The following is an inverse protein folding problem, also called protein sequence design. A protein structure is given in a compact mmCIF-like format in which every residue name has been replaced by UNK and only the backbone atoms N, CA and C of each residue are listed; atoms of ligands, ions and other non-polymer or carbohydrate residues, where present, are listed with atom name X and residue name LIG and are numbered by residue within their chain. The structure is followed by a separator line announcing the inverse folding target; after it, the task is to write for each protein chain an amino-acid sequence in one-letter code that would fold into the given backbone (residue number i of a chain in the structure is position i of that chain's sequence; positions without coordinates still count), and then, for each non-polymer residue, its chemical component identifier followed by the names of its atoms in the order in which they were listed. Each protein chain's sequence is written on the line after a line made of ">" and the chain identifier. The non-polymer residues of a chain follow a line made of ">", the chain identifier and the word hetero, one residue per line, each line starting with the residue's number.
data_IF_610534743265
#
_entry.id   IF_610534743265
#
_cell.length_a   1.000
_cell.length_b   1.000
_cell.length_c   1.000
_cell.angle_alpha   90.00
_cell.angle_beta   90.00
_cell.angle_gamma   90.00
#
_symmetry.space_group_name_H-M   'P 1'
#
loop_
_entity.id
_entity.type
_entity.pdbx_description
1 polymer ?
#
# COMPACT_ATOMS: atom_id res chain seq x y z
N UNK A 1 9.24 12.51 22.50
CA UNK A 1 8.89 11.22 23.62
C UNK A 1 10.39 10.57 23.88
N UNK A 2 10.73 10.10 25.47
CA UNK A 2 11.94 9.85 25.63
C UNK A 2 12.06 8.02 25.34
N UNK A 3 12.95 7.71 25.15
CA UNK A 3 13.26 5.86 24.54
C UNK A 3 12.99 4.89 25.74
N UNK A 4 12.67 5.60 26.65
CA UNK A 4 12.31 4.55 27.44
C UNK A 4 10.44 4.15 27.95
N UNK A 5 9.86 4.98 26.79
CA UNK A 5 8.79 4.62 26.89
C UNK A 5 8.37 3.56 25.91
N UNK A 6 9.51 3.37 24.87
CA UNK A 6 9.32 2.04 24.01
C UNK A 6 9.81 0.90 24.48
N UNK A 7 10.63 1.17 25.14
CA UNK A 7 10.80 -0.48 25.92
C UNK A 7 9.76 -0.37 26.73
N UNK A 8 9.23 -0.12 27.22
CA UNK A 8 7.93 -0.44 28.03
C UNK A 8 6.99 -1.18 27.31
N UNK A 9 6.95 -0.95 26.15
CA UNK A 9 5.68 -1.36 24.70
C UNK A 9 6.36 -2.57 24.24
N UNK A 10 7.33 -2.74 24.12
CA UNK A 10 7.95 -4.20 23.95
C UNK A 10 7.43 -5.16 24.86
N UNK A 11 7.57 -5.52 26.06
CA UNK A 11 7.41 -5.85 27.32
C UNK A 11 5.67 -6.53 27.21
N UNK A 12 4.81 -5.58 27.20
CA UNK A 12 3.44 -6.12 27.29
C UNK A 12 3.17 -6.46 25.55
N UNK A 13 4.04 -6.19 24.28
CA UNK A 13 3.63 -6.90 23.51
C UNK A 13 4.07 -8.58 23.43
N UNK A 14 5.16 -8.86 24.02
CA UNK A 14 5.26 -10.19 24.27
C UNK A 14 4.60 -11.18 24.74
N UNK A 15 3.48 -10.66 25.37
CA UNK A 15 2.37 -11.63 26.34
C UNK A 15 1.47 -12.16 25.11
N UNK A 16 1.21 -11.91 24.33
CA UNK A 16 0.07 -11.79 23.21
C UNK A 16 0.12 -13.14 22.17
N UNK A 17 1.34 -13.29 21.96
CA UNK A 17 1.66 -13.96 20.97
C UNK A 17 1.66 -15.71 20.76
N UNK A 18 0.97 -15.97 21.83
CA UNK A 18 0.98 -17.42 22.09
C UNK A 18 -0.18 -18.82 21.39
N UNK A 19 -1.02 -18.00 20.72
CA UNK A 19 -2.41 -18.96 20.98
C UNK A 19 -2.56 -18.29 19.24
N UNK A 20 -2.50 -19.54 18.42
CA UNK A 20 -3.26 -19.77 17.13
C UNK A 20 -2.77 -20.62 16.34
N UNK A 21 -2.56 -21.85 15.78
CA UNK A 21 -2.18 -22.72 14.64
C UNK A 21 -3.58 -22.57 13.89
N UNK A 22 -3.77 -22.33 12.56
CA UNK A 22 -4.74 -22.75 11.40
C UNK A 22 -4.10 -23.02 10.29
N UNK A 23 -5.50 -24.50 9.94
CA UNK A 23 -5.45 -24.82 8.63
C UNK A 23 -4.21 -24.75 7.71
N UNK A 24 -3.91 -25.90 6.68
CA UNK A 24 -2.82 -25.93 5.80
C UNK A 24 -3.19 -25.73 4.68
N UNK A 25 -4.07 -24.96 3.70
CA UNK A 25 -4.49 -24.87 2.48
C UNK A 25 -4.30 -23.06 2.11
N UNK A 26 -4.61 -22.42 2.99
CA UNK A 26 -4.62 -20.80 3.05
C UNK A 26 -3.37 -20.36 3.45
N UNK A 27 -2.80 -21.35 4.28
CA UNK A 27 -1.27 -20.84 4.66
C UNK A 27 0.12 -20.84 3.85
N UNK A 28 -0.39 -20.84 2.50
CA UNK A 28 0.78 -20.52 1.43
C UNK A 28 0.58 -19.14 0.86
N UNK A 29 -0.45 -18.41 0.68
CA UNK A 29 -1.30 -17.49 0.49
C UNK A 29 -1.15 -16.48 1.56
N UNK A 30 -1.41 -16.78 2.67
CA UNK A 30 -1.51 -15.85 3.89
C UNK A 30 -0.48 -16.06 4.78
N UNK A 31 0.67 -14.95 4.63
CA UNK A 31 1.84 -14.82 6.00
C UNK A 31 0.79 -14.21 7.20
N UNK A 32 0.80 -15.35 7.68
CA UNK A 32 0.34 -15.43 9.33
C UNK A 32 1.94 -14.71 10.32
N UNK A 33 2.02 -13.91 10.22
CA UNK A 33 2.73 -13.51 11.68
C UNK A 33 2.31 -11.99 11.79
N UNK A 34 1.72 -11.08 12.50
CA UNK A 34 1.21 -10.13 13.48
C UNK A 34 2.75 -9.62 13.70
N UNK A 35 3.29 -8.74 12.71
CA UNK A 35 4.69 -8.08 12.42
C UNK A 35 3.96 -6.67 13.74
N UNK A 36 4.87 -6.94 14.79
CA UNK A 36 4.90 -5.56 15.35
C UNK A 36 5.32 -4.36 14.89
N UNK A 37 5.15 -3.58 14.90
CA UNK A 37 5.90 -2.36 14.17
C UNK A 37 7.50 -2.15 14.42
N UNK A 38 7.94 -2.94 13.76
CA UNK A 38 9.55 -2.79 14.17
C UNK A 38 10.08 -2.12 12.44
N UNK A 39 10.77 -0.80 12.69
CA UNK A 39 11.65 -0.43 11.44
C UNK A 39 12.79 -1.61 11.33
N UNK A 40 11.84 -2.65 10.37
CA UNK A 40 12.84 -3.83 9.91
C UNK A 40 13.76 -2.91 8.73
N UNK A 41 14.87 -3.66 9.00
CA UNK A 41 15.95 -2.98 8.06
C UNK A 41 15.50 -3.60 6.64
N UNK A 42 15.29 -2.72 5.56
CA UNK A 42 15.36 -2.81 4.65
C UNK A 42 16.69 -2.42 4.32
N UNK A 43 17.51 -3.52 3.44
CA UNK A 43 18.82 -3.44 2.69
C UNK A 43 18.48 -2.19 1.88
N UNK A 44 17.38 -1.06 1.91
CA UNK A 44 17.34 -0.51 0.91
C UNK A 44 16.98 0.66 1.29
N UNK A 45 17.48 1.11 2.40
CA UNK A 45 16.80 2.45 3.37
C UNK A 45 15.44 3.21 3.36
N UNK A 46 14.61 2.00 3.41
CA UNK A 46 13.72 2.35 3.59
C UNK A 46 12.96 2.04 5.42
N UNK A 47 12.07 2.73 5.95
CA UNK A 47 11.27 2.06 7.05
C UNK A 47 10.13 1.45 6.02
N UNK A 48 9.83 0.23 6.68
CA UNK A 48 8.28 -0.24 6.40
C UNK A 48 7.50 -0.13 7.72
N UNK A 49 6.48 0.09 6.96
CA UNK A 49 5.28 0.48 7.89
C UNK A 49 4.39 -1.10 7.63
N UNK A 50 4.29 -2.47 7.94
CA UNK A 50 3.14 -3.00 7.76
C UNK A 50 2.42 -3.15 9.04
N UNK A 51 1.12 -2.24 8.84
CA UNK A 51 0.00 -2.29 9.78
C UNK A 51 -1.04 -2.78 9.65
N UNK A 52 -2.05 -3.73 10.40
CA UNK A 52 -3.16 -4.60 9.90
C UNK A 52 -4.20 -2.66 10.42
N UNK A 53 -5.01 -2.00 9.78
CA UNK A 53 -5.64 -0.81 9.37
C UNK A 53 -6.88 -1.07 9.84
N UNK A 54 -7.52 0.01 11.20
CA UNK A 54 -8.95 -0.46 11.33
C UNK A 54 -9.53 0.25 9.81
N UNK A 55 -10.99 -0.44 9.79
CA UNK A 55 -11.72 -0.41 8.91
C UNK A 55 -12.45 1.16 8.27
N UNK A 56 -12.52 1.93 9.22
CA UNK A 56 -13.00 2.97 9.53
C UNK A 56 -12.40 4.48 9.52
N UNK A 57 -10.81 3.74 9.51
CA UNK A 57 -9.14 4.91 9.41
C UNK A 57 -9.49 5.21 7.48
N UNK A 58 -9.07 3.58 7.00
CA UNK A 58 -9.07 3.64 5.91
C UNK A 58 -10.44 4.56 4.75
N UNK A 59 -11.69 4.05 5.07
CA UNK A 59 -12.44 4.97 3.90
C UNK A 59 -12.70 6.17 3.88
N UNK A 60 -11.78 6.86 4.91
CA UNK A 60 -11.16 8.30 4.63
C UNK A 60 -10.40 8.62 3.88
N UNK A 61 -9.79 8.05 3.46
CA UNK A 61 -8.53 8.09 2.39
C UNK A 61 -8.73 8.12 0.73
N UNK A 62 -9.68 6.70 0.81
CA UNK A 62 -9.46 5.93 -0.38
C UNK A 62 -10.72 6.64 -0.88
N UNK A 63 -10.78 6.64 -2.82
CA UNK A 63 -12.24 6.79 -2.94
C UNK A 63 -13.10 5.60 -2.89
N UNK A 64 -14.46 5.76 -3.49
CA UNK A 64 -15.50 4.74 -3.18
C UNK A 64 -15.02 3.79 -3.83
N UNK A 65 -14.72 3.91 -5.19
CA UNK A 65 -14.29 3.03 -5.92
C UNK A 65 -13.15 2.03 -6.02
N UNK A 66 -12.01 2.83 -5.43
CA UNK A 66 -10.68 2.06 -5.36
C UNK A 66 -10.60 1.40 -4.15
N UNK A 67 -11.70 1.62 -2.93
CA UNK A 67 -12.24 0.97 -1.94
C UNK A 67 -12.96 -0.24 -2.03
N UNK A 68 -13.72 0.00 -3.08
CA UNK A 68 -14.39 -1.17 -3.57
C UNK A 68 -13.70 -2.50 -4.36
N UNK A 69 -12.41 -2.18 -5.21
CA UNK A 69 -11.53 -2.54 -5.53
C UNK A 69 -10.32 -3.32 -4.64
N UNK A 70 -10.33 -2.56 -3.62
CA UNK A 70 -9.46 -3.39 -2.27
C UNK A 70 -11.04 -4.39 -1.84
N UNK A 71 -11.75 -4.84 -1.55
CA UNK A 71 -12.91 -5.00 -0.55
C UNK A 71 -12.83 -6.50 -1.99
N UNK A 72 -12.55 -6.61 -3.26
CA UNK A 72 -12.94 -7.37 -4.46
C UNK A 72 -11.29 -8.11 -4.10
N UNK A 73 -10.36 -7.59 -3.27
CA UNK A 73 -9.29 -8.56 -3.01
C UNK A 73 -9.46 -9.92 -2.47
N UNK A 74 -8.70 -10.92 -2.52
CA UNK A 74 -8.40 -12.25 -1.79
C UNK A 74 -8.46 -12.09 -0.69
N UNK A 75 -7.71 -11.15 -0.06
CA UNK A 75 -7.26 -10.86 1.05
C UNK A 75 -7.65 -10.02 1.95
N UNK A 76 -8.74 -9.45 1.14
CA UNK A 76 -9.91 -8.55 2.01
C UNK A 76 -11.01 -9.42 2.22
N UNK A 77 -11.28 -10.33 0.92
CA UNK A 77 -12.33 -11.20 1.40
C UNK A 77 -12.67 -11.87 2.38
N UNK A 78 -11.07 -12.31 2.53
CA UNK A 78 -10.56 -13.27 3.52
C UNK A 78 -10.80 -12.79 5.03
N UNK A 79 -10.23 -11.96 5.10
CA UNK A 79 -10.62 -10.84 6.49
C UNK A 79 -11.97 -10.73 6.93
N UNK A 80 -12.91 -10.20 5.71
CA UNK A 80 -14.31 -9.94 6.12
C UNK A 80 -14.28 -11.04 6.51
N UNK A 81 -14.65 -12.59 5.94
CA UNK A 81 -15.17 -13.89 6.08
C UNK A 81 -14.54 -13.76 8.01
N UNK A 82 -13.27 -13.94 8.01
CA UNK A 82 -12.84 -14.15 9.62
C UNK A 82 -12.98 -12.81 10.38
N UNK A 83 -14.34 -12.27 10.04
CA UNK A 83 -14.72 -10.78 11.02
C UNK A 83 -13.65 -10.07 11.57
N UNK A 84 -12.33 -10.02 10.53
CA UNK A 84 -11.02 -9.22 11.55
C UNK A 84 -11.71 -7.87 11.49
N UNK A 85 -11.50 -7.25 12.77
CA UNK A 85 -11.23 -5.41 12.85
C UNK A 85 -10.15 -4.68 11.89
N UNK A 86 -9.20 -5.68 11.54
CA UNK A 86 -7.89 -4.83 10.48
C UNK A 86 -7.63 -5.40 9.26
N UNK A 87 -7.17 -5.09 8.65
CA UNK A 87 -6.55 -5.25 7.45
C UNK A 87 -4.91 -4.90 6.93
N UNK A 88 -4.67 -5.78 6.50
CA UNK A 88 -3.10 -5.62 5.60
C UNK A 88 -3.13 -5.96 4.12
N UNK A 89 -4.30 -4.89 3.93
CA UNK A 89 -4.23 -5.28 2.34
C UNK A 89 -3.68 -3.16 1.78
N UNK A 90 -2.88 -2.60 3.10
CA UNK A 90 -2.36 -1.41 2.93
C UNK A 90 -1.35 -1.58 3.48
N UNK A 91 -0.38 -1.55 2.83
CA UNK A 91 1.30 -1.46 3.36
C UNK A 91 1.91 0.11 3.17
N UNK A 92 2.27 1.19 4.26
CA UNK A 92 3.25 2.44 3.41
C UNK A 92 4.54 1.93 3.93
N UNK A 93 5.75 2.42 2.92
CA UNK A 93 7.11 2.55 3.18
C UNK A 93 7.53 3.95 3.15
N UNK A 94 7.55 4.09 4.35
CA UNK A 94 8.61 5.30 4.81
C UNK A 94 10.03 5.39 4.22
N UNK A 95 10.66 6.55 3.37
CA UNK A 95 11.95 6.38 3.53
C UNK A 95 12.56 6.96 4.86
N UNK A 96 13.91 6.81 4.95
CA UNK A 96 14.56 7.39 5.92
C UNK A 96 15.07 8.83 5.45
N UNK A 97 15.33 9.21 4.49
CA UNK A 97 15.81 10.46 4.17
C UNK A 97 14.19 11.75 3.48
N UNK A 98 14.01 12.53 3.98
CA UNK A 98 13.31 13.44 3.74
C UNK A 98 12.54 13.67 2.26
N UNK A 99 13.31 13.50 1.57
CA UNK A 99 13.84 13.93 -0.06
C UNK A 99 13.25 12.66 -0.78
N UNK A 100 12.78 11.83 -0.14
CA UNK A 100 12.42 10.60 -1.14
C UNK A 100 10.91 10.69 -1.21
N UNK A 101 10.39 9.63 -2.14
CA UNK A 101 8.96 9.83 -1.99
C UNK A 101 8.59 8.06 -1.29
N UNK A 102 7.31 8.23 -0.44
CA UNK A 102 6.73 7.29 -0.12
C UNK A 102 6.38 6.46 -1.34
N UNK A 103 6.23 5.24 -0.85
CA UNK A 103 5.16 3.72 -1.48
C UNK A 103 4.45 3.74 -0.70
N UNK A 104 2.95 3.55 -0.78
CA UNK A 104 1.98 2.89 -0.98
C UNK A 104 1.36 1.89 -1.05
N UNK A 105 1.49 0.77 -1.02
CA UNK A 105 1.32 -0.26 -1.78
C UNK A 105 -0.39 -1.21 -1.68
N UNK A 106 -1.62 -1.06 -1.87
CA UNK A 106 -2.48 -1.19 -1.67
C UNK A 106 -2.92 -3.06 -2.68
N UNK A 107 -3.33 -3.35 -2.10
CA UNK A 107 -3.57 -5.01 -2.52
C UNK A 107 -5.12 -4.78 -3.41
N UNK A 108 -5.56 -5.02 -4.63
CA UNK A 108 -6.60 -4.67 -5.20
C UNK A 108 -7.23 -6.14 -6.37
N UNK A 109 -8.20 -6.11 -6.19
CA UNK A 109 -9.40 -6.82 -7.28
C UNK A 109 -9.17 -6.46 -8.37
N UNK A 110 -10.23 -7.30 -9.40
CA UNK A 110 -10.35 -6.66 -10.52
C UNK A 110 -9.67 -5.79 -11.52
N UNK A 111 -8.18 -6.02 -11.73
CA UNK A 111 -6.99 -5.69 -12.20
C UNK A 111 -7.12 -5.11 -13.75
N UNK A 112 -8.00 -6.00 -14.45
CA UNK A 112 -8.17 -4.96 -15.93
C UNK A 112 -9.25 -3.90 -15.98
N UNK A 113 -10.09 -4.00 -15.31
CA UNK A 113 -10.75 -2.62 -14.55
C UNK A 113 -9.69 -1.02 -14.72
N UNK A 114 -8.69 -1.70 -13.83
CA UNK A 114 -7.43 -0.61 -13.22
C UNK A 114 -7.18 -0.27 -14.61
N UNK A 115 -6.45 -1.35 -15.10
CA UNK A 115 -5.95 -0.48 -16.71
C UNK A 115 -6.29 -0.04 -17.19
N UNK A 116 -7.63 -0.60 -18.10
CA UNK A 116 -8.43 0.13 -18.33
C UNK A 116 -8.93 1.47 -17.95
N UNK A 117 -9.11 1.62 -16.70
CA UNK A 117 -9.96 2.85 -16.31
C UNK A 117 -8.75 3.73 -16.55
N UNK A 118 -7.68 3.64 -15.76
CA UNK A 118 -6.41 4.44 -15.92
C UNK A 118 -5.46 4.75 -17.33
N UNK A 119 -6.03 3.84 -17.75
CA UNK A 119 -5.26 4.15 -19.59
C UNK A 119 -4.24 3.45 -18.95
N UNK A 120 -3.38 2.62 -18.48
CA UNK A 120 -2.09 2.80 -18.14
C UNK A 120 -1.53 0.77 -19.53
N UNK A 121 0.08 1.24 -19.74
CA UNK A 121 0.35 0.35 -20.22
C UNK A 121 0.82 -0.26 -20.00
N UNK A 122 1.40 -1.63 -20.04
CA UNK A 122 2.72 -2.64 -20.07
C UNK A 122 3.97 -2.24 -20.22
N UNK A 123 4.81 -1.90 -19.30
CA UNK A 123 6.09 -1.20 -19.12
C UNK A 123 6.89 -2.47 -18.85
N UNK A 124 6.92 -3.06 -18.55
CA UNK A 124 7.79 -4.32 -17.96
C UNK A 124 7.47 -5.55 -17.65
N UNK A 125 8.92 -6.47 -17.87
CA UNK A 125 8.42 -7.56 -17.25
C UNK A 125 9.50 -7.99 -16.00
N UNK A 126 9.27 -7.79 -14.54
CA UNK A 126 10.17 -8.45 -13.24
C UNK A 126 10.36 -9.98 -13.54
N UNK A 127 11.13 -10.50 -13.57
CA UNK A 127 11.33 -12.12 -13.34
C UNK A 127 10.01 -13.06 -12.98
N UNK A 128 9.27 -12.26 -11.96
CA UNK A 128 8.53 -12.69 -11.38
C UNK A 128 7.10 -11.80 -11.25
N UNK A 129 6.93 -10.89 -12.16
CA UNK A 129 5.96 -9.90 -11.73
C UNK A 129 5.44 -8.99 -12.88
N UNK A 130 4.53 -8.84 -13.60
CA UNK A 130 3.80 -8.04 -14.89
C UNK A 130 3.53 -6.89 -13.69
N UNK A 131 4.59 -5.85 -14.99
CA UNK A 131 4.21 -4.40 -14.49
C UNK A 131 3.66 -3.25 -15.71
N UNK A 132 2.30 -2.55 -14.95
CA UNK A 132 1.05 -1.26 -15.63
C UNK A 132 1.68 -0.51 -15.23
N UNK A 133 2.35 0.45 -15.92
CA UNK A 133 2.32 2.26 -15.68
C UNK A 133 2.04 2.91 -16.73
N UNK A 134 2.55 4.30 -16.61
CA UNK A 134 2.11 5.26 -17.29
C UNK A 134 0.44 5.42 -17.19
N UNK A 135 0.00 5.77 -15.64
CA UNK A 135 -1.49 6.46 -15.88
C UNK A 135 -1.99 7.42 -15.71
N UNK A 136 -3.26 7.35 -16.63
CA UNK A 136 -3.60 8.90 -16.93
C UNK A 136 -4.12 10.23 -15.62
N UNK A 137 -3.49 10.95 -15.81
CA UNK A 137 -3.42 12.24 -14.82
C UNK A 137 -4.66 12.47 -14.09
N UNK A 138 -5.37 12.58 -15.11
CA UNK A 138 -7.07 13.20 -15.37
C UNK A 138 -7.71 12.40 -14.54
N UNK A 139 -7.18 11.16 -14.42
CA UNK A 139 -8.10 9.99 -13.80
C UNK A 139 -8.22 9.62 -12.52
N UNK A 140 -6.79 9.63 -11.95
CA UNK A 140 -5.71 9.35 -10.66
C UNK A 140 -7.24 10.09 -9.68
N UNK A 141 -7.32 11.60 -9.86
CA UNK A 141 -8.39 12.35 -8.71
C UNK A 141 -9.41 11.32 -8.47
N UNK A 142 -9.73 10.89 -8.97
CA UNK A 142 -11.49 10.23 -8.59
C UNK A 142 -11.30 9.41 -8.32
N UNK A 143 -10.16 8.49 -8.66
CA UNK A 143 -9.83 6.72 -8.92
C UNK A 143 -9.26 6.80 -7.73
N UNK A 144 -7.93 7.43 -7.09
CA UNK A 144 -7.46 7.19 -5.96
C UNK A 144 -7.85 8.01 -4.65
N UNK A 145 -8.40 8.86 -4.82
CA UNK A 145 -9.21 10.16 -3.71
C UNK A 145 -8.12 11.23 -3.86
N UNK A 146 -8.41 12.30 -2.75
CA UNK A 146 -8.14 13.67 -3.18
C UNK A 146 -6.46 13.29 -2.14
N UNK A 147 -6.73 12.65 -0.82
CA UNK A 147 -5.72 12.40 -0.43
C UNK A 147 -4.57 12.03 -0.82
N UNK A 148 -4.16 10.98 -1.87
CA UNK A 148 -3.06 10.47 -2.49
C UNK A 148 -2.76 11.29 -3.66
N UNK A 149 -3.93 11.99 -4.17
CA UNK A 149 -3.51 12.19 -5.37
C UNK A 149 -2.91 13.83 -5.03
N UNK A 150 -2.92 14.84 -4.49
CA UNK A 150 -2.21 15.96 -3.56
C UNK A 150 -0.66 15.48 -3.10
N UNK A 151 -0.37 13.93 -2.76
CA UNK A 151 0.32 13.87 -2.41
C UNK A 151 1.40 13.21 -3.55
N UNK A 152 0.87 12.95 -4.73
CA UNK A 152 1.16 11.76 -5.81
C UNK A 152 1.89 13.50 -6.66
N UNK A 153 0.77 14.73 -6.65
CA UNK A 153 1.69 16.02 -7.44
C UNK A 153 2.37 16.80 -6.82
N UNK A 154 2.68 15.96 -5.64
CA UNK A 154 4.30 16.72 -5.04
C UNK A 154 5.41 15.71 -4.74
N UNK A 155 5.00 14.35 -5.71
CA UNK A 155 5.94 13.72 -5.62
C UNK A 155 7.64 14.24 -6.33
N UNK A 156 8.69 13.91 -5.54
CA UNK A 156 9.92 13.74 -6.89
C UNK A 156 9.59 13.32 -7.89
N UNK A 157 9.29 12.02 -8.29
CA UNK A 157 8.93 11.71 -9.88
C UNK A 157 8.12 12.39 -10.37
N UNK A 158 6.83 12.67 -10.25
CA UNK A 158 5.93 13.66 -10.37
C UNK A 158 6.60 15.01 -11.01
N UNK A 159 7.37 15.83 -10.27
CA UNK A 159 8.09 16.71 -10.43
C UNK A 159 9.06 16.46 -11.64
N UNK A 160 9.69 15.21 -11.85
CA UNK A 160 10.64 15.60 -12.62
C UNK A 160 9.98 14.83 -14.04
N UNK A 161 8.57 14.45 -14.07
CA UNK A 161 8.17 14.19 -15.18
C UNK A 161 7.52 15.53 -15.78
N UNK A 162 6.89 16.38 -14.70
CA UNK A 162 6.54 17.26 -15.45
C UNK A 162 7.91 18.16 -16.58
N UNK A 163 9.12 18.24 -15.94
CA UNK A 163 10.32 19.01 -16.30
C UNK A 163 10.48 18.12 -17.29
N UNK A 164 9.86 16.88 -17.56
CA UNK A 164 10.19 15.97 -19.17
C UNK A 164 9.26 16.56 -19.92
N UNK A 165 8.30 17.58 -19.53
CA UNK A 165 7.06 17.60 -20.46
C UNK A 165 5.98 16.83 -20.74
N UNK A 166 5.92 15.61 -19.42
CA UNK A 166 4.78 14.29 -19.59
C UNK A 166 3.80 14.83 -18.40
N UNK A 167 3.05 15.58 -18.94
CA UNK A 167 1.84 15.82 -18.46
C UNK A 167 0.50 15.27 -17.97
N UNK A 168 0.45 14.43 -18.92
CA UNK A 168 -0.79 14.23 -19.21
C UNK A 168 -0.80 12.74 -19.01
N UNK A 169 0.59 11.66 -18.37
CA UNK A 169 0.88 10.39 -17.94
C UNK A 169 1.92 10.25 -16.55
N UNK A 170 1.52 9.48 -15.93
CA UNK A 170 2.56 9.27 -14.32
C UNK A 170 2.83 7.67 -14.22
N UNK A 171 3.92 7.56 -14.23
CA UNK A 171 4.40 6.68 -13.52
C UNK A 171 4.16 6.83 -11.86
N UNK A 172 3.64 7.69 -11.55
CA UNK A 172 3.43 7.54 -9.65
C UNK A 172 2.28 6.57 -9.58
N UNK A 173 2.06 6.15 -10.55
CA UNK A 173 1.41 4.89 -9.94
C UNK A 173 1.54 4.07 -11.10
N UNK A 174 1.91 2.71 -10.37
CA UNK A 174 1.76 1.30 -10.89
C UNK A 174 0.81 -0.11 -10.49
N UNK A 175 0.91 -0.72 -11.42
CA UNK A 175 0.22 -1.93 -10.76
C UNK A 175 0.94 -3.34 -11.35
N UNK A 176 1.07 -3.85 -10.36
CA UNK A 176 1.80 -5.30 -10.39
C UNK A 176 1.13 -6.51 -10.18
N UNK A 177 1.35 -7.25 -10.93
CA UNK A 177 0.41 -8.47 -11.14
C UNK A 177 1.36 -9.53 -10.44
N UNK A 178 1.09 -10.91 -10.06
CA UNK A 178 2.13 -12.21 -10.14
C UNK A 178 1.90 -12.89 -11.20
N UNK A 179 1.04 -12.78 -11.72
CA UNK A 179 0.82 -13.46 -13.39
C UNK A 179 0.08 -12.35 -14.40
N UNK A 180 0.20 -12.85 -15.67
CA UNK A 180 -0.95 -12.45 -16.34
C UNK A 180 -2.11 -12.77 -16.82
N UNK A 181 -2.77 -13.68 -15.47
CA UNK A 181 -4.14 -14.13 -15.77
C UNK A 181 -4.41 -13.83 -14.57
N UNK A 182 -3.55 -12.58 -13.54
CA UNK A 182 -3.92 -12.94 -12.00
C UNK A 182 -5.54 -11.89 -12.26
N UNK A 183 -6.07 -12.22 -11.98
CA UNK A 183 -7.71 -10.82 -11.79
C UNK A 183 -7.34 -9.88 -10.12
N UNK A 184 -6.10 -10.03 -9.58
CA UNK A 184 -5.89 -9.50 -8.45
C UNK A 184 -4.43 -9.25 -8.66
N UNK A 185 -4.19 -7.88 -7.94
CA UNK A 185 -2.78 -7.32 -8.16
C UNK A 185 -2.28 -6.46 -6.81
N UNK A 186 -1.28 -5.39 -6.95
CA UNK A 186 -0.91 -4.67 -5.99
C UNK A 186 -1.05 -3.55 -6.63
N UNK A 187 -1.81 -2.65 -6.79
CA UNK A 187 -1.25 -1.29 -7.08
C UNK A 187 -0.60 -0.56 -5.91
N UNK A 188 1.09 -0.09 -6.67
CA UNK A 188 1.49 0.71 -6.08
C UNK A 188 1.92 2.39 -5.99
N UNK A 189 1.39 3.47 -5.28
CA UNK A 189 1.42 4.69 -5.62
C UNK A 189 2.91 5.27 -4.85
N UNK A 190 3.67 6.15 -5.57
CA UNK A 190 4.46 7.22 -5.09
C UNK A 190 3.88 8.25 -4.64
N UNK A 191 3.80 9.02 -3.71
CA UNK A 191 3.39 9.80 -2.63
C UNK A 191 4.84 10.91 -1.91
N UNK A 192 4.32 12.23 -1.98
CA UNK A 192 5.31 12.77 -1.51
C UNK A 192 5.39 12.26 0.42
N UNK A 193 6.85 12.59 0.27
CA UNK A 193 7.38 12.30 2.25
C UNK A 193 6.38 13.31 3.21
N UNK A 194 5.53 14.04 3.22
CA UNK A 194 4.94 14.78 4.64
C UNK A 194 3.48 13.08 3.99
N UNK A 195 3.03 13.31 3.14
CA UNK A 195 1.47 12.20 3.15
C UNK A 195 1.96 11.42 3.20
N UNK A 196 3.21 10.56 2.85
CA UNK A 196 3.32 9.18 3.28
C UNK A 196 3.36 8.93 4.83
N UNK A 197 4.55 9.96 5.64
CA UNK A 197 4.68 10.44 6.73
C UNK A 197 3.45 9.83 7.75
N UNK A 198 2.29 11.07 7.43
CA UNK A 198 1.36 11.17 7.68
C UNK A 198 0.27 10.16 7.92
N UNK A 199 0.24 9.33 6.61
CA UNK A 199 -0.22 8.45 6.36
C UNK A 199 0.25 7.36 7.78
N UNK A 200 1.54 7.42 7.70
CA UNK A 200 2.09 5.90 9.04
C UNK A 200 2.02 6.47 10.00
N UNK A 201 1.54 7.44 10.60
CA UNK A 201 1.64 8.30 11.66
C UNK A 201 0.19 7.97 11.78
N UNK A 202 -1.22 8.30 11.12
CA UNK A 202 -2.20 7.26 11.59
C UNK A 202 -2.17 6.10 11.72
N UNK A 203 -1.39 4.99 10.89
CA UNK A 203 -1.45 3.85 11.00
C UNK A 203 -0.71 2.96 12.56
N UNK A 204 -0.07 3.86 12.81
CA UNK A 204 0.57 3.27 14.32
C UNK A 204 -0.16 4.49 15.65
N UNK A 205 -0.86 4.66 15.11
CA UNK A 205 -1.57 5.72 16.58
C UNK A 205 -2.80 4.93 17.44
N UNK A 206 -3.19 3.79 16.51
CA UNK A 206 -3.99 2.64 17.35
C UNK A 206 -3.17 1.72 18.38
#
# INVERSE_FOLDING_TARGET
>A
MSLANLDKLAELLNTQQDTFRADSSLGAVVPNQWKVLRPTRSKNGYLHFTSAWQKVILSGHFSPRLFQLMNDSPIRAYEINRNSAWTEIVNVRVPRIEVEDCLVMIEVGSVDGIVNELGMTRTAYSHDHFIYSGAAIAKLRTFIGIFFFEGLCKSDLRSWEERQNNVLRTDCAELELLDETSSYGRLKLRINYERGHALANELCSV
#
